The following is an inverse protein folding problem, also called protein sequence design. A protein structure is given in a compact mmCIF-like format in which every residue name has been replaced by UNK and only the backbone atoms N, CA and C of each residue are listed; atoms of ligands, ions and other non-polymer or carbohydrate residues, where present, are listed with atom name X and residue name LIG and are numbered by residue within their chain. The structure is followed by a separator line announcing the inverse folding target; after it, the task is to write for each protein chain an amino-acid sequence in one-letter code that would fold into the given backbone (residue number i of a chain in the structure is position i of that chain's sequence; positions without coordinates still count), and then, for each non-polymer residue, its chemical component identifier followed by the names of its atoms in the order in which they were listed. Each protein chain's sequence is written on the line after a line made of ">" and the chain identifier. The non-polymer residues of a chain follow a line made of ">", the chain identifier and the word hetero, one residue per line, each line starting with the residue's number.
data_IF_656568765669
#
_entry.id   IF_656568765669
#
_cell.length_a   1.000
_cell.length_b   1.000
_cell.length_c   1.000
_cell.angle_alpha   90.00
_cell.angle_beta   90.00
_cell.angle_gamma   90.00
#
_symmetry.space_group_name_H-M   'P 1'
#
loop_
_entity.id
_entity.type
_entity.pdbx_description
1 polymer ?
#
# COMPACT_ATOMS: atom_id res chain seq x y z
N UNK A 1 10.01 3.86 12.78
CA UNK A 1 8.51 3.79 12.11
C UNK A 1 9.22 4.65 11.20
N UNK A 2 9.24 3.97 9.72
CA UNK A 2 9.30 4.28 8.51
C UNK A 2 8.06 4.73 7.98
N UNK A 3 7.98 6.15 7.16
CA UNK A 3 6.55 6.35 6.67
C UNK A 3 6.64 6.45 5.30
N UNK A 4 5.73 5.71 4.60
CA UNK A 4 5.77 6.29 3.17
C UNK A 4 4.17 6.89 2.81
N UNK A 5 4.77 7.66 2.14
CA UNK A 5 3.43 8.62 1.92
C UNK A 5 3.11 8.51 0.24
N UNK A 6 1.97 7.73 0.79
CA UNK A 6 1.66 6.97 -1.07
C UNK A 6 1.14 7.95 -2.46
N UNK A 7 0.77 9.01 -1.68
CA UNK A 7 0.97 9.97 -2.82
C UNK A 7 2.21 10.72 -3.59
N UNK A 8 3.20 10.64 -2.72
CA UNK A 8 4.32 10.61 -3.11
C UNK A 8 5.03 9.75 -4.06
N UNK A 9 5.04 9.01 -3.88
CA UNK A 9 5.12 7.56 -4.45
C UNK A 9 4.56 7.36 -5.87
N UNK A 10 3.00 7.43 -5.70
CA UNK A 10 1.91 7.60 -6.91
C UNK A 10 2.15 9.04 -7.60
N UNK A 11 2.79 10.30 -7.41
CA UNK A 11 3.25 10.83 -8.19
C UNK A 11 5.13 10.99 -9.10
N UNK A 12 5.82 10.48 -8.17
CA UNK A 12 6.90 9.48 -8.48
C UNK A 12 6.75 8.61 -9.78
N UNK A 13 5.65 7.55 -9.47
CA UNK A 13 6.18 6.20 -10.50
C UNK A 13 5.06 6.67 -11.81
N UNK A 14 3.77 6.91 -11.63
CA UNK A 14 2.67 7.06 -12.21
C UNK A 14 2.77 8.27 -13.41
N UNK A 15 2.90 9.50 -13.04
CA UNK A 15 3.04 10.44 -13.30
C UNK A 15 2.09 10.88 -14.40
N UNK A 16 0.81 10.58 -14.01
CA UNK A 16 -0.29 10.72 -14.76
C UNK A 16 -1.44 11.95 -13.92
N UNK A 17 -0.93 12.99 -12.97
CA UNK A 17 -1.53 13.56 -12.69
C UNK A 17 -2.81 13.82 -11.74
N UNK A 18 -3.16 12.05 -11.68
CA UNK A 18 -4.18 11.60 -10.46
C UNK A 18 -3.73 11.44 -8.76
N UNK A 19 -4.51 11.34 -8.33
CA UNK A 19 -4.24 11.38 -6.69
C UNK A 19 -5.12 10.01 -6.26
N UNK A 20 -5.27 9.11 -7.58
CA UNK A 20 -6.22 8.22 -7.43
C UNK A 20 -5.40 7.04 -7.06
N UNK A 21 -5.56 6.04 -6.48
CA UNK A 21 -4.93 4.36 -6.14
C UNK A 21 -6.46 3.62 -7.34
N UNK A 22 -6.63 3.54 -8.22
CA UNK A 22 -7.74 3.08 -8.89
C UNK A 22 -7.09 2.38 -10.11
N UNK A 23 -7.64 1.13 -10.06
CA UNK A 23 -7.36 0.22 -11.27
C UNK A 23 -5.98 -0.76 -10.73
N UNK A 24 -5.99 -2.17 -10.98
CA UNK A 24 -5.01 -3.05 -10.48
C UNK A 24 -3.77 -2.86 -11.37
N UNK A 25 -3.68 -2.44 -12.66
CA UNK A 25 -2.29 -1.76 -13.08
C UNK A 25 -1.66 -0.93 -12.18
N UNK A 26 -2.23 -0.06 -12.14
CA UNK A 26 -1.65 1.25 -11.13
C UNK A 26 -1.32 0.73 -9.88
N UNK A 27 -1.93 -0.08 -8.97
CA UNK A 27 -1.78 -1.10 -7.80
C UNK A 27 -0.56 -2.11 -7.84
N UNK A 28 -0.29 -2.80 -8.93
CA UNK A 28 0.85 -3.33 -9.20
C UNK A 28 1.82 -2.13 -9.23
N UNK A 29 2.27 -1.19 -9.83
CA UNK A 29 3.52 -0.52 -9.69
C UNK A 29 3.49 0.04 -8.65
N UNK A 30 3.03 0.75 -7.44
CA UNK A 30 3.01 1.17 -6.32
C UNK A 30 3.55 0.28 -5.37
N UNK A 31 2.47 -1.33 -5.59
CA UNK A 31 3.25 -2.17 -4.70
C UNK A 31 4.51 -2.59 -5.01
N UNK A 32 5.34 -3.06 -6.58
CA UNK A 32 6.12 -3.51 -6.67
C UNK A 32 7.61 -2.40 -5.64
N UNK A 33 7.01 -0.89 -6.22
CA UNK A 33 7.59 0.05 -5.50
C UNK A 33 8.10 0.18 -3.99
N UNK A 34 6.95 -0.05 -3.18
CA UNK A 34 6.77 -0.39 -1.64
C UNK A 34 7.79 -1.24 -1.57
N UNK A 35 7.37 -2.82 -1.94
CA UNK A 35 8.46 -4.24 -2.08
C UNK A 35 9.62 -3.76 -1.96
N UNK A 36 9.94 -3.29 -2.75
CA UNK A 36 11.82 -2.22 -3.05
C UNK A 36 12.20 -1.60 -2.16
N UNK A 37 11.06 -0.76 -1.34
CA UNK A 37 12.06 0.03 -0.63
C UNK A 37 11.79 -0.84 1.00
N UNK A 38 10.41 -1.46 1.08
CA UNK A 38 10.42 -2.50 2.41
C UNK A 38 12.15 -3.67 2.50
N UNK A 39 12.13 -4.01 1.70
CA UNK A 39 13.68 -4.93 1.41
C UNK A 39 14.41 -4.15 1.76
N UNK A 40 14.91 -2.68 1.77
CA UNK A 40 15.77 -1.85 2.51
C UNK A 40 15.85 -1.87 3.81
N UNK A 41 14.89 -1.56 4.45
CA UNK A 41 14.32 -1.42 5.79
C UNK A 41 14.82 -2.79 6.95
N UNK A 42 15.28 -2.45 7.93
CA UNK A 42 16.20 -3.01 8.95
C UNK A 42 14.69 -4.04 9.54
N UNK A 43 15.59 -4.93 9.93
CA UNK A 43 14.59 -5.89 10.65
C UNK A 43 13.86 -5.33 12.18
N UNK A 44 12.50 -5.57 13.05
CA UNK A 44 11.65 -4.94 13.51
C UNK A 44 10.81 -3.25 13.09
N UNK A 45 11.54 -3.13 11.56
CA UNK A 45 10.91 -1.83 10.92
C UNK A 45 9.23 -1.77 11.09
N UNK A 46 8.57 -1.19 11.91
CA UNK A 46 7.35 -0.30 11.17
C UNK A 46 7.17 0.63 10.69
N UNK A 47 6.61 -0.11 9.00
CA UNK A 47 6.42 0.72 7.72
C UNK A 47 4.94 1.35 8.34
N UNK A 48 4.81 2.52 7.88
CA UNK A 48 3.69 3.02 8.16
C UNK A 48 2.88 3.60 6.48
N UNK A 49 2.49 3.17 5.79
CA UNK A 49 1.96 3.35 4.83
C UNK A 49 0.71 4.64 5.08
N UNK A 50 0.84 5.64 3.99
CA UNK A 50 -0.04 7.06 4.72
C UNK A 50 -0.46 7.01 2.99
N UNK A 51 -2.30 7.25 3.53
CA UNK A 51 -3.09 7.50 2.59
C UNK A 51 -4.01 8.83 2.63
N UNK A 52 -3.08 9.90 3.26
CA UNK A 52 -3.87 11.34 3.85
C UNK A 52 -4.02 11.99 3.00
N UNK A 53 -3.45 11.75 1.64
CA UNK A 53 -3.38 12.42 0.53
C UNK A 53 -3.89 11.45 -0.70
N UNK A 54 -4.34 10.17 -0.18
CA UNK A 54 -4.70 9.70 -2.01
C UNK A 54 -6.48 10.07 -1.60
N UNK A 55 -6.94 10.45 -2.43
CA UNK A 55 -8.04 10.89 -3.10
C UNK A 55 -9.04 9.36 -2.78
N UNK A 56 -8.94 8.62 -4.06
CA UNK A 56 -9.78 7.42 -3.57
C UNK A 56 -8.94 6.23 -4.00
N UNK A 57 -8.96 5.17 -3.51
CA UNK A 57 -8.57 3.42 -3.85
C UNK A 57 -9.67 2.85 -3.62
N UNK A 58 -10.38 2.06 -4.91
CA UNK A 58 -10.78 1.24 -5.30
C UNK A 58 -10.56 -0.54 -5.34
N UNK A 59 -11.32 -0.93 -5.21
CA UNK A 59 -11.25 -2.33 -4.88
C UNK A 59 -9.90 -3.24 -5.08
N UNK A 60 -10.06 -2.76 -6.57
CA UNK A 60 -9.19 -3.70 -7.69
C UNK A 60 -7.42 -2.99 -6.60
N UNK A 61 -7.04 -2.39 -6.92
CA UNK A 61 -5.88 -1.25 -5.88
C UNK A 61 -5.57 -1.69 -4.55
N UNK A 62 -6.91 -1.78 -4.00
CA UNK A 62 -6.65 -2.43 -2.50
C UNK A 62 -6.23 -4.03 -2.77
N UNK A 63 -7.07 -4.37 -3.25
CA UNK A 63 -6.32 -5.70 -3.39
C UNK A 63 -5.05 -6.43 -4.06
N UNK A 64 -5.08 -5.63 -4.57
CA UNK A 64 -3.23 -5.57 -5.01
C UNK A 64 -2.13 -4.87 -4.44
N UNK A 65 -2.21 -3.86 -4.18
CA UNK A 65 -1.41 -3.11 -2.52
C UNK A 65 -1.54 -3.58 -1.60
N UNK A 66 -2.72 -3.50 -0.89
CA UNK A 66 -2.64 -3.71 0.46
C UNK A 66 -3.27 -5.42 1.31
N UNK A 67 -4.08 -5.92 0.13
CA UNK A 67 -4.11 -7.45 0.20
C UNK A 67 -3.10 -8.21 0.20
N UNK A 68 -2.44 -7.78 -1.30
CA UNK A 68 -0.81 -8.85 -1.25
C UNK A 68 0.25 -8.49 -0.65
N UNK A 69 0.79 -7.12 0.21
CA UNK A 69 1.44 -6.87 0.74
C UNK A 69 0.99 -7.78 2.32
N UNK A 70 -0.18 -7.80 2.99
CA UNK A 70 0.06 -8.40 3.92
C UNK A 70 -0.08 -9.45 3.67
N UNK A 71 -0.50 -10.34 2.31
CA UNK A 71 -0.48 -11.63 1.98
C UNK A 71 0.76 -12.21 2.27
N UNK A 72 1.90 -11.84 1.77
CA UNK A 72 3.65 -11.59 1.57
C UNK A 72 4.18 -11.52 2.93
N UNK A 73 3.64 -10.33 3.84
CA UNK A 73 4.12 -10.12 5.17
C UNK A 73 4.27 -11.68 6.10
N UNK A 74 2.61 -12.10 5.65
CA UNK A 74 1.95 -13.09 6.51
C UNK A 74 3.07 -14.51 5.99
N UNK A 75 3.67 -14.46 4.97
CA UNK A 75 4.40 -15.60 4.24
C UNK A 75 5.37 -15.53 4.51
N UNK A 76 6.12 -14.53 5.25
CA UNK A 76 7.60 -13.88 5.62
C UNK A 76 8.80 -13.74 4.59
N UNK A 77 7.54 -13.32 3.50
CA UNK A 77 8.92 -12.97 2.58
C UNK A 77 9.44 -11.62 2.71
N UNK A 78 9.02 -10.74 3.47
CA UNK A 78 9.98 -9.46 4.03
C UNK A 78 10.49 -9.35 5.52
N UNK A 79 10.70 -10.30 5.88
CA UNK A 79 10.79 -10.90 7.19
C UNK A 79 10.65 -10.43 8.26
N UNK A 80 11.34 -9.66 9.55
CA UNK A 80 10.86 -9.10 10.72
C UNK A 80 10.54 -8.14 10.25
N UNK A 81 9.60 -7.68 9.84
CA UNK A 81 8.80 -6.43 9.59
C UNK A 81 7.14 -6.32 10.04
N UNK A 82 6.88 -4.72 10.08
CA UNK A 82 5.13 -4.55 10.30
C UNK A 82 5.01 -3.96 9.85
N UNK A 83 3.50 -3.65 9.04
CA UNK A 83 2.57 -2.77 8.05
C UNK A 83 1.90 -2.17 8.86
N UNK A 84 1.49 -0.78 8.83
CA UNK A 84 0.26 -0.02 9.84
C UNK A 84 0.06 0.31 8.45
N UNK A 85 -1.03 0.99 8.30
CA UNK A 85 -2.10 1.58 7.25
C UNK A 85 -2.75 3.11 7.90
N UNK A 86 -2.04 3.86 7.46
CA UNK A 86 -2.33 5.10 8.27
C UNK A 86 -3.17 6.27 7.49
N UNK A 87 -3.76 7.26 8.35
CA UNK A 87 -4.11 9.02 7.01
C UNK A 87 -5.78 8.02 6.38
N UNK A 88 -6.51 6.97 6.92
CA UNK A 88 -7.22 6.17 5.73
C UNK A 88 -8.75 6.81 6.36
N UNK A 89 -9.43 7.44 4.96
CA UNK A 89 -10.68 7.88 5.28
C UNK A 89 -12.09 6.60 5.07
N UNK A 90 -12.94 7.00 5.22
CA UNK A 90 -13.93 5.98 5.42
C UNK A 90 -14.30 4.85 4.11
N UNK A 91 -14.49 5.93 3.35
CA UNK A 91 -14.52 4.98 1.68
C UNK A 91 -13.30 3.83 1.18
N UNK A 92 -11.46 4.59 1.95
CA UNK A 92 -10.81 3.64 1.48
C UNK A 92 -10.41 2.37 2.35
N UNK A 93 -10.75 2.94 3.89
CA UNK A 93 -11.09 1.68 4.82
C UNK A 93 -11.97 0.64 3.81
N UNK A 94 -13.48 0.76 3.93
CA UNK A 94 -14.44 0.05 3.34
C UNK A 94 -13.89 -0.89 2.36
N UNK A 95 -12.99 -0.37 0.92
CA UNK A 95 -12.50 -0.87 -0.25
C UNK A 95 -11.04 -1.44 0.28
N UNK A 96 -10.71 -1.26 1.31
CA UNK A 96 -9.52 -2.08 2.11
C UNK A 96 -9.80 -3.26 2.82
N UNK A 97 -10.98 -3.00 3.36
CA UNK A 97 -11.69 -4.29 4.58
C UNK A 97 -12.11 -5.44 3.47
N UNK A 98 -12.54 -5.21 2.63
CA UNK A 98 -13.58 -6.28 1.50
C UNK A 98 -12.45 -6.69 0.67
N UNK A 99 -11.10 -5.87 0.74
CA UNK A 99 -9.99 -6.76 -0.47
C UNK A 99 -9.30 -7.78 0.75
N UNK A 100 -9.56 -7.15 2.68
CA UNK A 100 -8.35 -8.33 2.86
C UNK A 100 -9.42 -9.73 3.45
N UNK A 101 -10.78 -9.27 3.09
CA UNK A 101 -11.52 -10.09 4.43
C UNK A 101 -11.53 -11.29 3.03
N UNK A 102 -10.99 -11.59 1.55
CA UNK A 102 -11.56 -12.59 0.53
C UNK A 102 -10.17 -13.40 0.51
N UNK A 103 -8.95 -12.80 1.50
CA UNK A 103 -7.75 -13.90 1.69
C UNK A 103 -7.62 -14.50 2.43
#
# INVERSE_FOLDING_TARGET
>A
MTKYDLYKLLKEELKNGSGDLVTRNSGQVIRERIEKDIAKEKDGEVIALDFSKIEIIDYSCADEIVAKLISRLQSGEYGDKYIVLSGLNENQKENIEVALERK
#
